data_IF_141366095804
#
_entry.id   IF_141366095804
#
_cell.length_a   1.000
_cell.length_b   1.000
_cell.length_c   1.000
_cell.angle_alpha   90.00
_cell.angle_beta   90.00
_cell.angle_gamma   90.00
#
_symmetry.space_group_name_H-M   'P 1'
#
loop_
_entity.id
_entity.type
_entity.pdbx_description
1 polymer ?
#
# COMPACT_ATOMS: atom_id res chain seq x y z
N UNK A 1 -19.24 -8.09 8.02
CA UNK A 1 -18.10 -9.35 7.82
C UNK A 1 -16.97 -8.84 9.20
N UNK A 2 -16.52 -10.00 10.02
CA UNK A 2 -15.51 -9.78 10.56
C UNK A 2 -14.16 -9.70 10.56
N UNK A 3 -13.12 -8.78 11.14
CA UNK A 3 -12.13 -9.33 10.54
C UNK A 3 -11.59 -10.34 10.68
N UNK A 4 -11.71 -11.18 11.64
CA UNK A 4 -11.65 -12.88 11.65
C UNK A 4 -11.82 -13.75 10.18
N UNK A 5 -13.28 -13.33 9.88
CA UNK A 5 -13.63 -13.90 8.98
C UNK A 5 -13.04 -13.42 7.26
N UNK A 6 -12.61 -12.46 7.22
CA UNK A 6 -11.64 -11.88 6.11
C UNK A 6 -10.50 -12.20 6.34
N UNK A 7 -9.53 -12.52 7.40
CA UNK A 7 -8.33 -13.21 7.53
C UNK A 7 -8.28 -14.78 7.14
N UNK A 8 -9.51 -15.33 7.83
CA UNK A 8 -9.64 -16.74 7.35
C UNK A 8 -9.71 -17.28 5.63
N UNK A 9 -10.32 -16.05 4.63
CA UNK A 9 -11.08 -16.33 3.73
C UNK A 9 -9.27 -15.94 2.90
N UNK A 10 -8.68 -14.68 3.51
CA UNK A 10 -7.54 -14.54 2.83
C UNK A 10 -6.21 -15.83 3.06
N UNK A 11 -6.73 -16.55 4.32
CA UNK A 11 -5.70 -17.72 4.05
C UNK A 11 -6.02 -18.83 3.43
N UNK A 12 -7.45 -18.65 3.09
CA UNK A 12 -7.61 -19.61 1.89
C UNK A 12 -7.60 -20.07 0.85
N UNK A 13 -7.20 -18.19 0.17
CA UNK A 13 -6.43 -18.04 -0.90
C UNK A 13 -5.66 -18.25 -1.60
N UNK A 14 -4.70 -17.70 0.06
CA UNK A 14 -3.29 -17.95 -0.27
C UNK A 14 -3.18 -19.45 -0.45
N UNK A 15 -3.28 -20.28 0.60
CA UNK A 15 -3.19 -21.77 0.18
C UNK A 15 -3.65 -22.11 -1.02
N UNK A 16 -4.79 -21.63 -1.58
CA UNK A 16 -5.10 -22.14 -3.03
C UNK A 16 -4.38 -21.58 -4.42
N UNK A 17 -3.66 -20.62 -4.44
CA UNK A 17 -2.92 -19.95 -4.84
C UNK A 17 -1.17 -20.54 -4.45
N UNK A 18 -0.67 -21.44 -3.76
CA UNK A 18 0.57 -21.88 -3.56
C UNK A 18 1.43 -21.05 -2.69
N UNK A 19 0.68 -19.86 -2.28
CA UNK A 19 1.81 -18.93 -1.46
C UNK A 19 1.93 -19.45 0.18
N UNK A 20 3.31 -19.78 0.08
CA UNK A 20 3.99 -20.08 1.21
C UNK A 20 4.07 -19.22 2.71
N UNK A 21 3.85 -17.90 2.00
CA UNK A 21 3.83 -17.01 3.17
C UNK A 21 2.89 -16.24 3.65
N UNK A 22 3.04 -16.68 5.00
CA UNK A 22 1.76 -15.93 6.01
C UNK A 22 0.85 -14.43 5.29
N UNK A 23 -0.12 -14.41 4.57
CA UNK A 23 -0.58 -13.05 4.36
C UNK A 23 -1.94 -12.32 5.19
N UNK A 24 -1.47 -11.48 5.31
CA UNK A 24 -2.93 -10.44 6.25
C UNK A 24 -3.58 -9.26 5.37
N UNK A 25 -4.47 -8.90 5.60
CA UNK A 25 -4.74 -7.80 4.98
C UNK A 25 -3.88 -6.80 4.75
N UNK A 26 -3.02 -6.09 5.68
CA UNK A 26 -2.17 -4.96 5.87
C UNK A 26 -0.81 -5.44 4.63
N UNK A 27 -0.89 -6.64 4.22
CA UNK A 27 0.46 -7.23 3.01
C UNK A 27 -0.07 -6.89 2.02
N UNK A 28 -1.56 -6.97 2.05
CA UNK A 28 -2.13 -7.08 0.57
C UNK A 28 -2.36 -5.52 0.28
N UNK A 29 -2.89 -4.38 1.22
CA UNK A 29 -2.61 -3.09 1.23
C UNK A 29 -0.96 -2.58 0.79
N UNK A 30 -0.15 -3.15 1.06
CA UNK A 30 1.25 -2.57 0.96
C UNK A 30 1.42 -3.20 -0.43
N UNK A 31 1.16 -4.72 -0.93
CA UNK A 31 1.16 -5.09 -2.42
C UNK A 31 0.40 -4.00 -3.18
N UNK A 32 -0.59 -3.67 -3.02
CA UNK A 32 -1.08 -2.93 -3.49
C UNK A 32 -0.83 -1.40 -4.04
N UNK A 33 -0.03 -0.89 -2.89
CA UNK A 33 0.62 0.30 -2.82
C UNK A 33 1.88 0.62 -3.95
N UNK A 34 2.62 -0.16 -3.50
CA UNK A 34 3.55 -0.73 -4.23
C UNK A 34 3.70 -1.04 -5.48
N UNK A 35 2.94 -1.74 -5.95
CA UNK A 35 2.34 -2.30 -7.48
C UNK A 35 2.02 -0.50 -8.29
N UNK A 36 0.80 0.30 -7.33
CA UNK A 36 0.75 1.52 -8.01
C UNK A 36 1.68 2.23 -8.30
N UNK A 37 2.40 2.79 -7.55
CA UNK A 37 4.14 3.39 -7.20
C UNK A 37 4.97 2.68 -8.70
N UNK A 38 5.13 1.52 -8.19
CA UNK A 38 5.91 0.77 -9.44
C UNK A 38 5.64 1.32 -11.26
N UNK A 39 3.77 1.33 -11.14
CA UNK A 39 3.63 1.72 -12.24
C UNK A 39 3.48 3.20 -12.79
N UNK A 40 3.84 4.21 -12.01
CA UNK A 40 4.03 5.78 -12.30
C UNK A 40 2.86 6.18 -11.45
N UNK A 41 2.17 5.65 -10.37
CA UNK A 41 1.00 6.68 -9.97
C UNK A 41 1.09 7.74 -9.41
N UNK A 42 0.68 8.68 -9.49
CA UNK A 42 0.83 9.67 -8.11
C UNK A 42 0.60 9.93 -7.02
N UNK A 43 1.10 9.74 -5.98
CA UNK A 43 1.23 9.63 -4.50
C UNK A 43 -0.19 9.86 -4.04
N UNK A 44 -1.02 11.38 -4.60
CA UNK A 44 -2.42 11.80 -4.42
C UNK A 44 -3.09 10.66 -4.60
N UNK A 45 -3.26 10.37 -5.75
CA UNK A 45 -4.29 9.08 -6.07
C UNK A 45 -4.15 7.91 -4.98
N UNK A 46 -2.71 7.42 -4.89
CA UNK A 46 -2.54 5.92 -3.89
C UNK A 46 -3.20 6.59 -2.70
N UNK A 47 -2.56 7.64 -2.09
CA UNK A 47 -3.18 8.11 -0.87
C UNK A 47 -4.59 7.96 -0.76
N UNK A 48 -5.44 8.92 -1.86
CA UNK A 48 -6.38 8.76 -2.05
C UNK A 48 -7.22 7.40 -1.72
N UNK A 49 -6.71 6.91 -2.59
CA UNK A 49 -7.18 5.06 -2.64
C UNK A 49 -7.45 4.15 -1.70
N UNK A 50 -6.09 4.97 -0.79
CA UNK A 50 -5.81 3.78 0.59
C UNK A 50 -6.32 4.22 1.91
N UNK A 51 -7.37 5.49 1.43
CA UNK A 51 -8.31 6.03 2.54
C UNK A 51 -7.44 6.90 3.97
N UNK A 52 -6.51 7.39 3.49
CA UNK A 52 -5.32 8.07 4.38
C UNK A 52 -6.06 9.80 4.70
N UNK A 53 -7.09 9.93 5.30
CA UNK A 53 -7.84 11.05 6.09
C UNK A 53 -6.59 12.21 6.70
N UNK A 54 -5.57 12.64 6.09
CA UNK A 54 -5.09 13.67 6.66
C UNK A 54 -3.93 14.21 5.66
N UNK A 55 -4.10 15.20 5.06
CA UNK A 55 -3.42 15.89 4.09
C UNK A 55 -3.19 17.09 4.56
N UNK A 56 -2.01 17.18 5.60
CA UNK A 56 -1.18 19.12 6.03
C UNK A 56 0.36 18.15 5.13
N UNK A 57 0.25 16.87 4.88
CA UNK A 57 1.71 16.54 3.83
C UNK A 57 1.27 16.80 2.91
N UNK A 58 0.68 17.12 2.34
CA UNK A 58 0.16 16.77 0.13
C UNK A 58 0.71 18.02 -0.27
N UNK A 59 1.01 19.18 0.48
CA UNK A 59 1.42 20.22 -0.32
C UNK A 59 2.99 19.96 -0.71
N UNK A 60 3.67 19.70 0.63
CA UNK A 60 5.25 19.44 0.53
C UNK A 60 5.30 18.84 -0.25
N UNK A 61 4.58 17.22 -0.74
CA UNK A 61 5.19 16.00 -1.95
C UNK A 61 4.40 16.38 -3.09
N UNK A 62 3.86 17.50 -3.28
CA UNK A 62 3.55 17.75 -5.20
C UNK A 62 4.74 18.38 -5.27
N UNK A 63 5.48 19.04 -5.06
CA UNK A 63 6.96 19.32 -5.41
C UNK A 63 7.75 18.90 -5.52
N UNK A 64 8.30 17.24 -5.09
CA UNK A 64 9.10 16.38 -4.83
C UNK A 64 9.51 15.68 -6.37
N UNK A 65 9.84 16.24 -7.27
CA UNK A 65 10.01 15.82 -8.46
C UNK A 65 11.53 14.34 -8.16
N UNK A 66 10.87 13.73 -9.14
CA UNK A 66 11.70 11.94 -8.92
C UNK A 66 12.52 11.80 -7.86
N UNK A 67 14.28 11.90 -7.91
CA UNK A 67 15.01 11.26 -6.67
C UNK A 67 15.06 11.76 -5.80
N UNK A 68 14.56 13.02 -4.68
CA UNK A 68 14.08 13.00 -3.62
C UNK A 68 13.07 12.22 -3.23
N UNK A 69 11.69 11.65 -4.00
CA UNK A 69 10.46 10.89 -3.72
C UNK A 69 11.33 9.42 -3.05
N UNK A 70 12.42 9.02 -3.82
CA UNK A 70 12.50 7.43 -3.95
C UNK A 70 13.35 7.34 -1.81
N UNK A 71 14.16 8.42 -2.04
CA UNK A 71 15.32 8.72 -1.12
C UNK A 71 14.14 8.56 0.03
N UNK A 72 13.31 9.46 0.16
CA UNK A 72 12.97 9.86 1.49
C UNK A 72 11.49 8.54 1.67
N UNK A 73 11.38 7.75 0.94
CA UNK A 73 10.31 6.38 0.99
C UNK A 73 10.99 5.35 1.64
N UNK A 74 12.49 5.16 1.25
CA UNK A 74 13.32 4.49 2.39
C UNK A 74 13.25 4.66 3.65
N UNK A 75 13.43 6.17 4.32
CA UNK A 75 13.28 6.55 5.25
C UNK A 75 12.38 6.29 6.16
N UNK A 76 11.13 6.41 5.76
CA UNK A 76 10.00 6.19 6.85
C UNK A 76 8.87 4.95 6.70
N UNK A 77 9.66 3.75 5.96
CA UNK A 77 8.90 2.67 6.42
C UNK A 77 10.37 1.85 6.59
#
# INVERSE_FOLDING_TARGET
>A
MSIDNLRYIIKRISNQAGIKKSIHPHQLRHSYATHLINNGAPLEVIQSLLGHEKSETTKIYAQLSGKLRHEFYSKYL
#
